data_IF_134052578544
#
_entry.id   IF_134052578544
#
_cell.length_a   1.000
_cell.length_b   1.000
_cell.length_c   1.000
_cell.angle_alpha   90.00
_cell.angle_beta   90.00
_cell.angle_gamma   90.00
#
_symmetry.space_group_name_H-M   'P 1'
#
loop_
_entity.id
_entity.type
_entity.pdbx_description
1 polymer ?
#
# COMPACT_ATOMS: atom_id res chain seq x y z
N UNK A 1 17.44 7.12 25.92
CA UNK A 1 17.20 8.54 26.70
C UNK A 1 17.09 9.77 25.45
N UNK A 2 16.46 10.78 25.44
CA UNK A 2 15.98 11.64 24.70
C UNK A 2 17.52 12.99 25.25
N UNK A 3 18.02 13.14 23.54
CA UNK A 3 19.51 14.06 23.56
C UNK A 3 19.35 15.31 24.09
N UNK A 4 18.29 15.83 25.14
CA UNK A 4 18.22 16.94 25.25
C UNK A 4 17.83 18.47 24.56
N UNK A 5 17.58 17.82 23.27
CA UNK A 5 17.28 18.60 21.90
C UNK A 5 15.75 19.19 22.54
N UNK A 6 15.93 20.85 22.36
CA UNK A 6 15.35 21.79 22.10
C UNK A 6 14.73 22.13 21.09
N UNK A 7 13.29 21.94 20.27
CA UNK A 7 13.25 22.76 19.44
C UNK A 7 13.06 24.19 19.28
N UNK A 8 13.68 24.69 18.39
CA UNK A 8 14.18 26.28 18.30
C UNK A 8 12.80 27.22 17.64
N UNK A 9 12.54 26.37 16.50
CA UNK A 9 10.86 26.90 16.14
C UNK A 9 10.87 26.16 15.06
N UNK A 10 9.34 25.69 14.98
CA UNK A 10 8.77 25.03 14.33
C UNK A 10 8.21 26.31 12.40
N UNK A 11 9.06 26.18 11.90
CA UNK A 11 9.04 26.87 10.54
C UNK A 11 8.09 26.49 9.34
N UNK A 12 6.93 25.28 9.52
CA UNK A 12 5.95 25.09 8.67
C UNK A 12 5.26 23.80 9.32
N UNK A 13 4.03 24.23 9.11
CA UNK A 13 3.10 23.16 9.78
C UNK A 13 1.83 22.93 8.56
N UNK A 14 2.27 21.64 8.08
CA UNK A 14 0.71 20.83 6.98
C UNK A 14 0.16 20.00 7.75
N UNK A 15 -1.67 20.14 7.09
CA UNK A 15 -1.96 19.16 7.67
C UNK A 15 -2.84 18.61 6.00
N UNK A 16 -2.58 17.36 6.00
CA UNK A 16 -2.82 16.83 4.52
C UNK A 16 -3.57 15.65 5.34
N UNK A 17 -4.65 14.97 4.19
CA UNK A 17 -5.38 13.60 4.43
C UNK A 17 -4.36 12.49 2.82
N UNK A 18 -3.91 11.90 3.53
CA UNK A 18 -3.25 10.92 2.91
C UNK A 18 -4.03 9.53 2.91
N UNK A 19 -4.20 9.31 1.39
CA UNK A 19 -5.17 8.51 1.13
C UNK A 19 -4.70 6.73 1.59
N UNK A 20 -4.96 5.76 1.88
CA UNK A 20 -4.27 4.31 1.93
C UNK A 20 -5.15 3.80 1.15
N UNK A 21 -4.91 2.61 0.12
CA UNK A 21 -5.39 1.23 -0.29
C UNK A 21 -5.55 0.37 0.89
N UNK A 22 -6.52 0.35 1.51
CA UNK A 22 -7.69 -0.90 2.21
C UNK A 22 -8.39 -1.84 1.62
N UNK A 23 -8.64 -2.16 0.59
CA UNK A 23 -9.29 -2.91 -0.32
C UNK A 23 -9.81 -2.37 -1.70
N UNK A 24 -9.78 -3.27 -2.93
CA UNK A 24 -10.71 -3.21 -4.32
C UNK A 24 -11.05 -4.40 -5.23
N UNK A 25 -11.26 -3.79 -6.07
CA UNK A 25 -11.56 -4.78 -7.25
C UNK A 25 -11.07 -4.24 -8.67
N UNK A 26 -9.68 -4.57 -8.51
CA UNK A 26 -8.55 -4.22 -9.56
C UNK A 26 -9.07 -4.74 -10.97
N UNK A 27 -9.80 -5.55 -11.18
CA UNK A 27 -10.29 -5.94 -12.48
C UNK A 27 -11.76 -5.10 -12.92
N UNK A 28 -12.33 -4.76 -12.19
CA UNK A 28 -13.45 -3.62 -12.38
C UNK A 28 -12.39 -2.62 -12.45
N UNK A 29 -12.41 -1.73 -11.72
CA UNK A 29 -11.64 -0.42 -11.71
C UNK A 29 -11.29 -0.24 -13.00
N UNK A 30 -9.80 -1.32 -13.72
CA UNK A 30 -9.45 -1.08 -14.64
C UNK A 30 -10.65 -1.21 -15.88
N UNK A 31 -11.32 -2.15 -15.79
CA UNK A 31 -12.26 -1.99 -16.86
C UNK A 31 -13.52 -1.08 -17.15
N UNK A 32 -13.84 -0.21 -16.09
CA UNK A 32 -14.78 0.87 -15.94
C UNK A 32 -13.73 2.23 -16.76
N UNK A 33 -12.07 2.09 -16.89
CA UNK A 33 -11.42 3.18 -17.52
C UNK A 33 -11.32 2.24 -18.75
N UNK A 34 -11.88 1.00 -18.86
CA UNK A 34 -11.53 0.31 -20.86
C UNK A 34 -12.12 1.20 -21.62
N UNK A 35 -11.04 1.76 -22.61
CA UNK A 35 -11.52 3.15 -23.63
C UNK A 35 -10.46 4.02 -23.66
N UNK A 36 -9.99 4.32 -22.73
CA UNK A 36 -8.27 5.29 -22.15
C UNK A 36 -7.34 4.81 -22.95
N UNK A 37 -6.52 5.36 -22.91
CA UNK A 37 -5.21 5.13 -23.24
C UNK A 37 -4.66 4.13 -22.45
N UNK A 38 -3.36 3.68 -22.61
CA UNK A 38 -2.37 2.75 -21.63
C UNK A 38 -2.17 3.12 -20.04
N UNK A 39 -2.89 2.36 -19.15
CA UNK A 39 -2.93 3.44 -17.54
C UNK A 39 -1.48 2.87 -16.91
N UNK A 40 -1.16 3.61 -16.82
CA UNK A 40 0.35 3.42 -15.57
C UNK A 40 0.27 4.41 -14.15
N UNK A 41 1.27 4.43 -13.41
CA UNK A 41 1.57 4.68 -12.57
C UNK A 41 0.13 4.55 -11.00
N UNK A 42 -0.23 5.87 -10.24
CA UNK A 42 -1.30 5.26 -9.23
C UNK A 42 -2.94 5.21 -10.35
N UNK A 43 -3.30 5.62 -11.43
CA UNK A 43 -4.36 5.57 -11.97
C UNK A 43 -4.22 3.91 -12.62
N UNK A 44 -2.94 3.79 -13.00
CA UNK A 44 -3.48 2.29 -13.42
C UNK A 44 -2.90 1.26 -12.25
N UNK A 45 -2.78 1.47 -11.08
CA UNK A 45 -2.57 0.74 -9.66
C UNK A 45 -1.08 0.32 -9.68
N UNK A 46 -0.33 0.98 -10.01
CA UNK A 46 1.40 0.80 -10.18
C UNK A 46 2.14 1.82 -9.05
N UNK A 47 1.56 1.08 -7.45
CA UNK A 47 1.73 1.98 -6.14
C UNK A 47 2.25 0.76 -5.20
N UNK A 48 2.63 0.69 -3.90
CA UNK A 48 2.69 0.49 -2.59
C UNK A 48 1.77 0.73 -2.15
N UNK A 49 0.73 -0.26 -1.57
CA UNK A 49 -0.55 -0.36 -1.41
C UNK A 49 -0.34 0.96 0.84
N UNK A 50 0.99 0.54 0.95
CA UNK A 50 0.90 1.07 2.49
C UNK A 50 1.44 2.16 2.80
N UNK A 51 2.37 2.73 1.68
CA UNK A 51 3.52 3.79 1.20
C UNK A 51 3.46 4.48 0.50
N UNK A 52 2.44 4.37 -0.57
CA UNK A 52 2.10 4.85 -1.77
C UNK A 52 3.41 5.05 -2.88
N UNK A 53 4.62 4.88 -2.64
CA UNK A 53 5.49 4.61 -3.43
C UNK A 53 5.59 4.19 -4.83
N UNK A 54 5.75 4.56 -5.70
CA UNK A 54 5.91 4.17 -7.06
C UNK A 54 6.64 4.29 -8.08
N UNK A 55 8.20 4.37 -7.53
CA UNK A 55 9.07 4.51 -8.68
C UNK A 55 9.80 2.88 -9.11
N UNK A 56 9.86 2.11 -8.08
CA UNK A 56 9.94 0.93 -8.57
C UNK A 56 8.95 0.06 -9.88
N UNK A 57 8.18 0.74 -9.69
CA UNK A 57 6.47 -0.08 -10.33
C UNK A 57 6.80 0.80 -11.85
N UNK A 58 7.13 2.45 -11.82
CA UNK A 58 7.19 2.95 -12.79
C UNK A 58 8.01 2.53 -13.75
N UNK A 59 9.40 2.24 -12.89
CA UNK A 59 10.85 1.57 -13.71
C UNK A 59 10.23 -0.14 -14.86
N UNK A 60 9.18 -0.68 -13.81
CA UNK A 60 9.03 -1.57 -14.79
C UNK A 60 7.90 -1.77 -15.30
N UNK A 61 7.30 -0.54 -15.57
CA UNK A 61 6.43 -0.58 -16.13
C UNK A 61 7.29 0.54 -17.70
N UNK A 62 7.88 0.86 -17.59
CA UNK A 62 8.96 1.54 -18.45
C UNK A 62 9.17 0.08 -19.29
N UNK A 63 10.02 -0.43 -18.76
CA UNK A 63 10.52 -1.74 -19.55
C UNK A 63 9.10 -2.44 -20.22
N UNK A 64 8.10 -2.40 -19.29
CA UNK A 64 6.75 -3.32 -20.75
C UNK A 64 6.40 -2.68 -21.51
N UNK A 65 6.64 -1.10 -21.47
CA UNK A 65 6.23 -0.18 -22.84
C UNK A 65 7.82 -0.40 -23.65
N UNK A 66 8.93 0.06 -23.19
CA UNK A 66 10.15 -0.27 -24.10
C UNK A 66 9.50 -1.76 -25.33
N UNK A 67 9.17 -2.93 -24.44
CA UNK A 67 9.15 -4.23 -25.15
C UNK A 67 8.11 -4.72 -26.01
N UNK A 68 7.32 -3.14 -25.77
CA UNK A 68 5.37 -3.13 -26.62
C UNK A 68 5.65 -2.38 -27.19
N UNK A 69 6.52 -1.62 -27.52
CA UNK A 69 6.32 -0.32 -27.97
C UNK A 69 5.76 -0.40 -29.93
N UNK A 70 6.40 -1.53 -30.20
CA UNK A 70 5.67 -1.40 -32.45
C UNK A 70 4.83 -2.21 -31.80
N UNK A 71 3.94 -2.50 -30.82
CA UNK A 71 2.55 -3.63 -30.80
C UNK A 71 1.70 -3.27 -30.72
N UNK A 72 1.60 -1.79 -30.61
CA UNK A 72 -0.19 -1.32 -30.95
C UNK A 72 -0.54 -1.00 -29.21
N UNK A 73 -1.09 -0.05 -29.17
CA UNK A 73 -1.94 0.60 -28.17
C UNK A 73 -2.34 -0.18 -27.31
N UNK A 74 -3.84 -0.98 -27.70
CA UNK A 74 -4.27 -1.72 -27.26
C UNK A 74 -3.51 -2.86 -26.10
N UNK A 75 -2.65 -3.85 -27.02
CA UNK A 75 -1.97 -4.93 -26.05
C UNK A 75 -0.97 -4.18 -25.06
N UNK A 76 -0.59 -3.19 -25.60
CA UNK A 76 0.13 -2.30 -24.70
C UNK A 76 -0.42 -2.05 -23.31
N UNK A 77 -2.11 -1.86 -23.23
CA UNK A 77 -2.90 -1.33 -22.60
C UNK A 77 -3.49 -3.30 -21.74
N UNK A 78 -3.71 -3.79 -22.77
CA UNK A 78 -4.01 -5.30 -22.18
C UNK A 78 -2.70 -5.50 -21.18
N UNK A 79 -1.49 -5.76 -21.64
CA UNK A 79 -0.52 -6.09 -20.19
C UNK A 79 0.27 -5.52 -19.17
N UNK A 80 -0.19 -3.83 -19.24
CA UNK A 80 -0.36 -3.36 -18.22
C UNK A 80 -1.84 -3.45 -17.46
N UNK A 81 -2.31 -4.25 -18.10
CA UNK A 81 -3.75 -4.29 -17.14
C UNK A 81 -4.04 -5.67 -16.19
N UNK A 82 -3.40 -6.56 -17.00
CA UNK A 82 -2.90 -7.56 -16.41
C UNK A 82 -1.95 -7.88 -15.53
N UNK A 83 -0.44 -6.93 -15.80
CA UNK A 83 0.35 -6.64 -14.74
C UNK A 83 -0.36 -6.22 -12.88
N UNK A 84 -1.15 -5.23 -13.90
CA UNK A 84 -1.38 -4.58 -12.53
C UNK A 84 -2.97 -5.13 -11.83
N UNK A 85 -3.35 -6.02 -12.12
CA UNK A 85 -4.18 -7.18 -11.21
C UNK A 85 -3.14 -7.98 -10.64
N UNK A 86 -2.04 -8.41 -11.56
CA UNK A 86 -0.90 -9.64 -10.71
C UNK A 86 -0.74 -8.66 -9.76
N UNK A 87 0.18 -8.17 -9.56
CA UNK A 87 0.55 -7.40 -8.57
C UNK A 87 -0.23 -6.73 -7.67
N UNK A 88 -1.58 -6.38 -7.68
CA UNK A 88 -2.67 -6.03 -6.74
C UNK A 88 -2.53 -7.58 -5.89
N UNK A 89 -2.64 -8.27 -6.54
CA UNK A 89 -3.05 -10.00 -5.96
C UNK A 89 -1.78 -9.78 -5.04
N UNK A 90 -0.58 -10.33 -5.58
CA UNK A 90 0.48 -10.39 -5.21
C UNK A 90 0.82 -9.24 -3.75
N UNK A 91 0.45 -7.91 -3.97
CA UNK A 91 0.44 -6.79 -2.90
C UNK A 91 -0.55 -7.48 -1.54
N UNK A 92 -1.26 -8.48 -1.46
CA UNK A 92 -2.98 -8.29 -0.77
C UNK A 92 -2.18 -7.88 0.46
N UNK A 93 -1.27 -8.82 0.81
CA UNK A 93 -0.84 -8.43 2.44
C UNK A 93 -0.39 -7.08 3.18
N UNK A 94 -0.05 -6.20 2.05
CA UNK A 94 -0.10 -4.59 2.55
C UNK A 94 -1.41 -4.05 2.75
N UNK A 95 -2.26 -4.48 1.96
CA UNK A 95 -3.92 -3.61 2.05
C UNK A 95 -4.57 -4.74 3.64
N UNK A 96 -3.86 -5.93 3.54
CA UNK A 96 -4.27 -6.23 5.25
C UNK A 96 -3.15 -6.09 6.54
N UNK A 97 -2.62 -5.11 6.14
CA UNK A 97 -1.76 -4.45 7.19
C UNK A 97 -2.58 -3.26 7.18
N UNK A 98 -2.60 -2.99 6.10
CA UNK A 98 -3.31 -1.31 6.10
C UNK A 98 -5.28 -1.94 7.00
N UNK A 99 -5.78 -2.63 6.97
CA UNK A 99 -6.81 -2.86 7.48
C UNK A 99 -6.98 -2.99 9.00
N UNK A 100 -5.67 -3.70 9.45
CA UNK A 100 -5.15 -4.32 10.69
C UNK A 100 -4.94 -2.68 11.52
N UNK A 101 -4.43 -1.26 10.77
CA UNK A 101 -3.87 -0.39 11.55
C UNK A 101 -5.34 0.68 11.58
N UNK A 102 -5.44 0.65 10.69
CA UNK A 102 -6.34 1.76 10.55
C UNK A 102 -7.98 1.33 10.96
N UNK A 103 -8.85 0.05 10.68
CA UNK A 103 -10.15 -0.43 12.09
C UNK A 103 -9.55 -1.06 12.72
N UNK A 104 -8.42 -1.96 13.38
CA UNK A 104 -8.38 -2.70 14.69
C UNK A 104 -7.55 -1.31 15.95
N UNK A 105 -7.11 -0.56 15.21
CA UNK A 105 -6.03 0.42 16.16
C UNK A 105 -6.97 1.70 16.54
N UNK A 106 -7.42 2.07 17.92
CA UNK A 106 -7.90 2.83 17.53
C UNK A 106 -6.78 4.35 17.48
N UNK A 107 -7.41 5.37 17.34
CA UNK A 107 -6.60 6.64 16.09
C UNK A 107 -5.11 6.76 16.94
N UNK A 108 -5.48 6.93 17.98
CA UNK A 108 -4.02 7.95 19.00
C UNK A 108 -3.19 6.60 19.17
N UNK A 109 -3.46 5.33 19.06
CA UNK A 109 -2.45 4.13 19.08
C UNK A 109 -1.82 3.50 17.85
N UNK A 110 -2.22 4.30 16.69
CA UNK A 110 -1.99 3.50 15.42
C UNK A 110 -0.15 4.00 15.33
N UNK A 111 0.46 5.33 16.17
CA UNK A 111 1.92 5.09 15.92
C UNK A 111 2.56 3.92 16.35
N UNK A 112 1.98 3.45 17.47
CA UNK A 112 2.85 2.52 18.23
C UNK A 112 3.09 1.00 17.32
N UNK A 113 2.04 1.36 16.59
CA UNK A 113 2.38 -0.16 15.58
C UNK A 113 3.65 0.40 14.78
N UNK A 114 3.80 1.40 14.12
CA UNK A 114 4.88 2.19 12.96
C UNK A 114 5.86 1.93 13.88
N UNK A 115 6.19 2.30 15.51
CA UNK A 115 7.25 2.53 15.86
C UNK A 115 7.96 1.08 16.38
N UNK A 116 6.64 0.04 16.52
CA UNK A 116 7.31 -1.96 16.46
C UNK A 116 7.55 -1.66 15.30
N UNK A 117 7.57 -1.40 14.35
CA UNK A 117 7.62 -1.63 13.15
C UNK A 117 8.74 -1.18 12.77
N UNK A 118 9.50 -0.18 12.94
CA UNK A 118 10.58 0.40 12.93
C UNK A 118 11.72 -0.17 13.74
N UNK A 119 11.70 -1.23 14.53
CA UNK A 119 12.33 -2.16 15.49
C UNK A 119 12.59 -3.28 14.74
N UNK A 120 12.00 -3.46 13.72
CA UNK A 120 12.35 -5.32 12.65
C UNK A 120 13.54 -4.93 12.38
N UNK A 121 14.40 -5.81 12.20
CA UNK A 121 15.69 -5.63 11.57
C UNK A 121 15.42 -4.94 10.00
N UNK A 122 16.87 -3.98 9.64
CA UNK A 122 16.84 -3.29 8.21
C UNK A 122 16.75 -4.23 6.95
N UNK A 123 16.75 -5.21 6.96
CA UNK A 123 17.01 -5.78 5.58
C UNK A 123 15.38 -6.28 5.35
N UNK A 124 14.79 -6.41 6.66
CA UNK A 124 13.31 -6.79 6.64
C UNK A 124 12.41 -5.37 5.89
N UNK A 125 12.72 -4.20 6.80
CA UNK A 125 12.31 -3.39 6.46
C UNK A 125 12.49 -2.75 4.55
N UNK A 126 13.44 -2.60 3.84
CA UNK A 126 14.20 -2.77 3.00
C UNK A 126 12.78 -3.40 1.90
N UNK A 127 12.78 -4.78 2.19
CA UNK A 127 12.31 -5.46 1.49
C UNK A 127 10.57 -5.15 1.29
N UNK A 128 10.04 -4.74 2.41
CA UNK A 128 8.82 -4.19 2.99
C UNK A 128 8.62 -2.43 1.97
N UNK A 129 9.31 -2.19 1.79
CA UNK A 129 9.55 -1.02 1.35
C UNK A 129 9.65 -0.98 -0.13
N UNK A 130 10.57 -2.11 -0.45
CA UNK A 130 10.23 -2.28 -2.05
C UNK A 130 9.03 -3.21 -2.22
N UNK A 131 8.55 -3.23 -1.65
CA UNK A 131 7.25 -4.14 -2.13
C UNK A 131 7.36 -5.78 -2.31
N UNK A 132 8.74 -6.31 -1.84
CA UNK A 132 8.83 -7.78 -1.81
C UNK A 132 9.04 -8.46 -0.80
N UNK A 133 8.19 -7.99 0.44
CA UNK A 133 7.92 -9.25 1.61
C UNK A 133 7.44 -10.25 1.45
N UNK A 134 8.51 -11.12 2.09
CA UNK A 134 8.40 -12.41 1.83
C UNK A 134 7.43 -13.49 2.94
N UNK A 135 7.21 -14.30 2.46
CA UNK A 135 6.13 -15.00 4.06
C UNK A 135 6.98 -14.96 5.46
N UNK A 136 8.60 -15.46 5.56
CA UNK A 136 8.79 -15.63 7.00
C UNK A 136 9.21 -13.84 7.29
N UNK A 137 8.75 -12.70 6.20
CA UNK A 137 8.95 -11.14 7.00
C UNK A 137 7.12 -10.96 7.41
N UNK A 138 6.03 -11.40 6.46
CA UNK A 138 4.94 -11.21 6.88
C UNK A 138 4.72 -11.88 8.13
N UNK A 139 5.19 -13.08 8.18
CA UNK A 139 5.22 -13.47 10.16
C UNK A 139 5.77 -12.93 11.01
N UNK A 140 7.08 -12.55 10.69
CA UNK A 140 7.42 -11.43 11.78
C UNK A 140 6.84 -10.06 11.90
N UNK A 141 6.27 -9.31 10.69
CA UNK A 141 5.63 -8.27 11.00
C UNK A 141 4.40 -8.17 11.80
N UNK A 142 3.47 -9.76 11.58
CA UNK A 142 2.29 -9.94 12.54
C UNK A 142 3.01 -10.36 13.86
N UNK A 143 4.03 -11.19 13.91
CA UNK A 143 4.17 -11.94 15.17
C UNK A 143 4.76 -10.92 16.21
N UNK A 144 4.49 -11.07 17.80
CA UNK A 144 4.52 -10.45 18.87
C UNK A 144 3.54 -9.85 19.30
N UNK A 145 3.44 -9.66 20.61
CA UNK A 145 2.38 -8.84 21.33
C UNK A 145 1.51 -7.97 20.47
N UNK A 146 0.33 -8.12 20.13
CA UNK A 146 0.22 -7.23 19.25
C UNK A 146 -0.78 -5.78 19.80
N UNK A 147 -0.41 -4.63 19.63
CA UNK A 147 -0.55 -3.35 20.05
C UNK A 147 -2.00 -3.22 19.89
N UNK A 148 -2.82 -4.15 19.93
CA UNK A 148 -4.22 -4.28 19.56
C UNK A 148 -5.19 -5.58 19.47
N UNK A 149 -6.29 -5.35 20.65
CA UNK A 149 -6.53 -6.92 20.59
C UNK A 149 -6.91 -7.74 19.38
N UNK A 150 -6.49 -9.05 19.36
CA UNK A 150 -6.68 -9.82 18.40
C UNK A 150 -7.69 -9.85 17.54
N UNK A 151 -8.92 -10.41 18.30
CA UNK A 151 -9.86 -10.20 17.66
C UNK A 151 -10.14 -8.97 17.06
N UNK A 152 -10.22 -7.45 16.89
CA UNK A 152 -10.20 -6.39 16.30
C UNK A 152 -9.53 -6.47 15.16
N UNK A 153 -8.61 -7.54 15.07
CA UNK A 153 -7.45 -7.67 13.92
C UNK A 153 -7.65 -8.55 13.08
N UNK A 154 -8.77 -9.52 13.66
CA UNK A 154 -9.26 -10.91 12.67
C UNK A 154 -10.65 -9.86 11.98
N UNK A 155 -11.52 -9.64 12.53
CA UNK A 155 -12.38 -8.46 12.24
C UNK A 155 -12.50 -7.80 10.89
N UNK A 156 -11.00 -7.00 11.39
CA UNK A 156 -10.67 -5.96 10.78
C UNK A 156 -9.58 -6.61 9.09
N UNK A 157 -9.45 -7.94 8.96
CA UNK A 157 -8.71 -8.40 8.27
C UNK A 157 -9.31 -8.87 6.92
N UNK A 158 -11.00 -9.55 7.12
CA UNK A 158 -11.75 -9.78 6.36
C UNK A 158 -12.06 -8.78 5.23
N UNK A 159 -12.19 -8.62 4.34
CA UNK A 159 -12.90 -7.52 3.27
C UNK A 159 -14.12 -7.20 3.95
N UNK A 160 -14.10 -6.55 3.78
CA UNK A 160 -15.55 -5.24 4.07
C UNK A 160 -16.54 -4.91 3.36
N UNK A 161 -17.56 -5.19 3.12
CA UNK A 161 -18.48 -4.51 1.88
C UNK A 161 -18.09 -2.42 2.61
N UNK A 162 -17.94 -1.92 1.79
CA UNK A 162 -17.11 -0.64 2.05
C UNK A 162 -18.40 0.10 2.09
N UNK A 163 -18.64 0.40 3.36
CA UNK A 163 -19.70 0.97 3.75
C UNK A 163 -19.44 2.49 3.26
N UNK A 164 -20.55 3.05 2.74
CA UNK A 164 -20.50 4.89 2.32
C UNK A 164 -20.34 5.91 3.13
N UNK A 165 -19.96 5.65 4.60
CA UNK A 165 -19.66 6.54 5.27
C UNK A 165 -18.40 7.34 5.32
N UNK A 166 -17.61 6.28 4.49
CA UNK A 166 -16.52 6.38 3.99
C UNK A 166 -15.75 7.77 2.84
N UNK A 167 -16.66 8.38 2.31
CA UNK A 167 -16.84 8.88 1.14
C UNK A 167 -17.13 10.20 1.37
N UNK A 168 -16.80 10.89 2.60
CA UNK A 168 -17.84 12.19 3.13
C UNK A 168 -16.33 12.91 3.96
N UNK A 169 -14.98 12.14 3.78
CA UNK A 169 -13.25 12.73 5.05
C UNK A 169 -13.18 13.39 3.94
#
# INVERSE_FOLDING_TARGET
RACGWTVDAVVRRERGVLPVALDGDPRRYLAESAGEAAQVGMRGLFFHPTTGYSFPDATKVAEIVADEIDLGGERLATRLRDHAVSLWGERSFYRLLNRMLFRAAEPDQRYRVLERFYRLPQPLIERFYAGRTTLSDKARIISGKPPVPVWRALKAALPARIKEQYVHA
#
